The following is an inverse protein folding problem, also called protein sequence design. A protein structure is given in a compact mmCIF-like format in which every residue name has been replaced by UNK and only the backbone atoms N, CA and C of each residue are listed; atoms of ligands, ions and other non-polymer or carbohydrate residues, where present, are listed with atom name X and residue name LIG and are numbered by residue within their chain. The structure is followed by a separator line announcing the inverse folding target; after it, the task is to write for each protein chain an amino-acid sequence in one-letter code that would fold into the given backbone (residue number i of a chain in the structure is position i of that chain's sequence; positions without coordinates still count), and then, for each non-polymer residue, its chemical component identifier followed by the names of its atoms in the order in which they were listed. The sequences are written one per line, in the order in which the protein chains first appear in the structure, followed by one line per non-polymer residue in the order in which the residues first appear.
data_IF_130805665441
#
_entry.id   IF_130805665441
#
_cell.length_a   1.000
_cell.length_b   1.000
_cell.length_c   1.000
_cell.angle_alpha   90.00
_cell.angle_beta   90.00
_cell.angle_gamma   90.00
#
_symmetry.space_group_name_H-M   'P 1'
#
loop_
_entity.id
_entity.type
_entity.pdbx_description
1 polymer ?
#
# COMPACT_ATOMS: atom_id res chain seq x y z
N UNK A 1 7.53 12.38 -0.32
CA UNK A 1 9.09 11.38 0.32
C UNK A 1 9.18 10.66 -1.25
N UNK A 2 10.12 10.92 -1.52
CA UNK A 2 10.47 9.85 -2.51
C UNK A 2 11.68 8.54 -2.19
N UNK A 3 11.16 7.38 -2.39
CA UNK A 3 12.18 6.15 -1.79
C UNK A 3 12.77 5.62 -3.27
N UNK A 4 14.19 5.28 -3.06
CA UNK A 4 14.86 4.70 -3.93
C UNK A 4 14.83 3.63 -3.50
N UNK A 5 14.52 2.71 -4.47
CA UNK A 5 14.08 1.11 -3.93
C UNK A 5 15.22 -0.10 -5.08
N UNK A 6 15.68 -0.95 -4.70
CA UNK A 6 16.05 -2.15 -5.34
C UNK A 6 15.03 -3.68 -4.84
N UNK A 7 15.10 -4.32 -5.70
CA UNK A 7 14.44 -5.35 -5.63
C UNK A 7 14.88 -6.82 -6.38
N UNK A 8 14.92 -7.75 -5.94
CA UNK A 8 15.00 -8.87 -6.39
C UNK A 8 14.60 -10.11 -5.89
N UNK A 9 14.28 -11.32 -6.99
CA UNK A 9 13.44 -12.08 -6.20
C UNK A 9 14.12 -13.53 -6.99
N UNK A 10 14.51 -14.46 -6.60
CA UNK A 10 14.91 -15.89 -6.82
C UNK A 10 14.41 -17.17 -6.51
N UNK A 11 14.52 -18.19 -6.94
CA UNK A 11 14.14 -19.47 -6.91
C UNK A 11 15.15 -21.13 -7.23
N UNK A 12 15.66 -21.57 -6.07
CA UNK A 12 16.43 -22.95 -6.09
C UNK A 12 15.54 -23.89 -7.06
N UNK A 13 15.22 -23.41 -8.39
CA UNK A 13 14.18 -24.59 -8.94
C UNK A 13 12.95 -23.60 -10.00
N UNK A 14 12.24 -24.25 -10.55
CA UNK A 14 11.13 -23.55 -11.46
C UNK A 14 9.70 -24.17 -11.12
N UNK A 15 9.22 -24.91 -9.96
CA UNK A 15 9.31 -24.36 -8.69
C UNK A 15 10.35 -24.50 -8.20
N UNK A 16 10.91 -23.61 -7.05
CA UNK A 16 11.97 -24.67 -5.49
C UNK A 16 11.43 -23.37 -4.54
N UNK A 17 12.44 -23.62 -3.61
CA UNK A 17 12.54 -22.83 -2.41
C UNK A 17 12.60 -21.31 -3.03
N UNK A 18 12.35 -20.35 -2.57
CA UNK A 18 12.23 -18.74 -3.06
C UNK A 18 12.49 -17.59 -2.06
N UNK A 19 12.89 -16.73 -2.39
CA UNK A 19 13.38 -15.57 -1.21
C UNK A 19 12.96 -14.33 -2.52
N UNK A 20 12.90 -13.56 -1.67
CA UNK A 20 12.95 -11.78 -2.06
C UNK A 20 13.97 -10.76 -1.39
N UNK A 21 14.92 -10.50 -1.87
CA UNK A 21 15.70 -9.23 -1.29
C UNK A 21 14.84 -7.89 -1.64
N UNK A 22 14.90 -6.91 -0.69
CA UNK A 22 14.80 -5.35 -0.74
C UNK A 22 15.61 -4.55 -0.27
N UNK A 23 15.52 -3.54 -0.82
CA UNK A 23 16.95 -2.45 -0.41
C UNK A 23 15.87 -1.24 -0.51
N UNK A 24 15.74 -0.59 0.64
CA UNK A 24 14.94 0.83 0.72
C UNK A 24 15.97 2.31 0.89
N UNK A 25 15.85 3.24 0.12
CA UNK A 25 17.06 4.07 0.78
C UNK A 25 16.32 5.35 0.71
N UNK A 26 16.25 6.70 1.08
CA UNK A 26 15.63 8.19 1.18
C UNK A 26 16.45 8.83 0.07
N UNK A 27 15.84 9.97 -0.30
CA UNK A 27 16.13 10.97 -1.53
C UNK A 27 17.62 11.40 -1.02
N UNK A 28 18.58 11.20 -0.29
CA UNK A 28 19.54 11.10 0.49
C UNK A 28 20.79 10.14 0.32
N UNK A 29 19.96 8.65 -0.14
CA UNK A 29 20.71 7.81 -0.37
C UNK A 29 21.14 6.81 1.03
N UNK A 30 20.86 7.08 2.06
CA UNK A 30 20.07 6.60 3.64
C UNK A 30 19.92 5.04 3.54
N UNK A 31 20.34 4.15 3.62
CA UNK A 31 19.45 3.08 3.85
C UNK A 31 18.57 3.28 4.95
N UNK A 32 17.35 2.75 4.77
CA UNK A 32 16.55 2.35 5.41
C UNK A 32 15.61 1.37 5.71
N UNK A 33 15.77 0.51 4.98
CA UNK A 33 15.62 -1.04 5.22
C UNK A 33 16.00 -2.13 4.22
N UNK A 34 16.83 -2.87 4.62
CA UNK A 34 17.47 -3.90 3.87
C UNK A 34 17.25 -5.30 4.23
N UNK A 35 15.74 -6.01 4.05
CA UNK A 35 15.82 -7.18 4.29
C UNK A 35 15.61 -8.10 2.98
N UNK A 36 15.22 -9.41 3.71
CA UNK A 36 15.89 -10.77 2.64
C UNK A 36 13.94 -11.63 3.15
N UNK A 37 13.50 -11.95 2.23
CA UNK A 37 11.68 -12.42 2.74
C UNK A 37 11.77 -14.01 2.07
N UNK A 38 11.99 -14.90 3.22
CA UNK A 38 11.61 -16.35 2.98
C UNK A 38 10.03 -16.44 2.11
N UNK A 39 9.78 -17.34 0.95
CA UNK A 39 8.67 -17.36 0.20
C UNK A 39 8.01 -18.49 -0.12
N UNK A 40 8.40 -19.96 0.63
CA UNK A 40 8.63 -21.46 0.55
C UNK A 40 8.93 -21.50 -0.79
N UNK A 41 8.14 -21.96 -1.47
CA UNK A 41 8.13 -22.79 -3.01
C UNK A 41 7.20 -21.82 -3.78
N UNK A 42 8.30 -21.09 -4.47
CA UNK A 42 7.40 -20.02 -6.11
C UNK A 42 8.47 -20.45 -7.37
N UNK A 43 8.14 -20.43 -8.35
CA UNK A 43 9.04 -20.00 -9.67
C UNK A 43 10.00 -18.60 -9.63
N UNK A 44 10.82 -18.42 -10.09
CA UNK A 44 11.58 -17.01 -10.18
C UNK A 44 10.58 -16.21 -10.50
N UNK A 45 9.72 -16.50 -11.50
CA UNK A 45 9.19 -14.91 -12.12
C UNK A 45 8.27 -14.72 -10.96
N UNK A 46 7.32 -15.54 -10.09
CA UNK A 46 6.64 -15.31 -8.75
C UNK A 46 7.38 -14.28 -8.19
N UNK A 47 8.67 -15.12 -7.49
CA UNK A 47 9.82 -14.47 -7.01
C UNK A 47 9.56 -13.23 -6.80
N UNK A 48 9.90 -12.91 -8.28
CA UNK A 48 10.47 -11.54 -8.50
C UNK A 48 8.91 -10.56 -8.80
N UNK A 49 8.14 -10.97 -8.48
CA UNK A 49 6.82 -10.16 -8.26
C UNK A 49 6.69 -10.09 -6.73
N UNK A 50 6.43 -10.78 -5.63
CA UNK A 50 6.53 -10.94 -4.42
C UNK A 50 7.87 -10.35 -3.84
N UNK A 51 8.90 -9.72 -4.59
CA UNK A 51 9.89 -8.55 -4.28
C UNK A 51 9.04 -7.40 -4.45
N UNK A 52 8.78 -7.27 -5.56
CA UNK A 52 8.24 -5.95 -6.04
C UNK A 52 6.94 -5.64 -4.69
N UNK A 53 5.96 -6.49 -4.32
CA UNK A 53 4.63 -6.21 -3.94
C UNK A 53 5.43 -6.15 -2.68
N UNK A 54 6.18 -6.71 -1.95
CA UNK A 54 7.13 -6.42 -0.40
C UNK A 54 7.43 -4.99 -0.52
N UNK A 55 8.32 -4.93 -1.34
CA UNK A 55 8.46 -3.42 -1.65
C UNK A 55 7.48 -2.03 -1.66
N UNK A 56 7.17 -2.40 -2.02
CA UNK A 56 5.82 -1.48 -2.36
C UNK A 56 4.99 -1.47 -1.14
N UNK A 57 4.70 -2.53 -0.44
CA UNK A 57 3.70 -2.25 1.13
C UNK A 57 4.81 -0.97 1.94
N UNK A 58 6.35 -1.68 2.53
CA UNK A 58 7.32 -0.76 3.15
C UNK A 58 7.46 0.35 2.19
N UNK A 59 7.60 0.97 1.49
CA UNK A 59 7.30 1.76 0.92
C UNK A 59 5.92 2.69 1.34
N UNK A 60 4.75 2.13 0.91
CA UNK A 60 3.41 2.85 1.85
C UNK A 60 3.79 2.88 3.01
N UNK A 61 4.29 2.04 4.11
CA UNK A 61 4.25 2.09 5.23
C UNK A 61 5.07 3.03 5.62
N UNK A 62 6.32 3.97 5.23
CA UNK A 62 7.04 4.78 5.28
C UNK A 62 6.67 6.00 4.70
N UNK A 63 4.98 5.89 3.90
CA UNK A 63 4.30 7.09 3.95
C UNK A 63 5.27 7.61 2.58
N UNK A 64 5.89 7.39 1.81
CA UNK A 64 6.10 7.42 0.11
C UNK A 64 5.71 7.82 -0.59
N UNK A 65 5.43 9.01 -1.06
CA UNK A 65 4.80 9.55 -2.32
C UNK A 65 5.19 9.37 -3.64
N UNK A 66 6.66 9.04 -3.95
CA UNK A 66 6.84 8.77 -5.02
C UNK A 66 7.99 7.84 -4.88
N UNK A 67 8.13 6.71 -5.95
CA UNK A 67 9.09 5.41 -5.89
C UNK A 67 9.93 5.33 -7.04
N UNK A 68 10.85 4.87 -6.65
CA UNK A 68 11.94 4.90 -8.34
C UNK A 68 12.58 3.27 -7.50
N UNK A 69 12.17 2.22 -8.60
CA UNK A 69 12.17 1.19 -8.75
C UNK A 69 13.35 0.29 -9.83
N UNK A 70 14.65 -0.19 -9.13
CA UNK A 70 15.47 -1.02 -10.17
C UNK A 70 15.08 -2.48 -9.78
N UNK A 71 15.28 -3.17 -11.12
CA UNK A 71 15.14 -4.27 -10.98
C UNK A 71 16.01 -5.02 -12.27
N UNK A 72 16.68 -5.95 -12.09
CA UNK A 72 17.27 -6.98 -12.95
C UNK A 72 16.66 -7.90 -13.80
N UNK A 73 15.49 -8.07 -13.32
CA UNK A 73 14.49 -8.69 -14.08
C UNK A 73 13.95 -8.22 -15.23
N UNK A 74 14.06 -8.24 -16.41
CA UNK A 74 13.64 -7.09 -17.58
C UNK A 74 12.29 -8.01 -17.99
N UNK A 75 12.01 -9.10 -17.87
CA UNK A 75 10.50 -9.19 -17.69
C UNK A 75 9.21 -8.68 -16.57
N UNK A 76 9.88 -8.56 -15.78
CA UNK A 76 8.97 -7.84 -14.93
C UNK A 76 9.28 -6.65 -14.79
N UNK A 77 10.23 -5.55 -15.06
CA UNK A 77 10.29 -4.27 -15.76
C UNK A 77 9.25 -4.11 -17.13
N UNK A 78 9.42 -4.75 -17.94
CA UNK A 78 8.51 -4.67 -19.70
C UNK A 78 7.39 -4.98 -19.25
N UNK A 79 6.52 -5.85 -18.38
CA UNK A 79 5.27 -6.52 -17.99
C UNK A 79 4.53 -5.09 -17.26
N UNK A 80 5.27 -4.30 -16.45
CA UNK A 80 5.09 -3.46 -15.46
C UNK A 80 4.96 -2.16 -16.13
N UNK A 81 5.89 -1.71 -17.13
CA UNK A 81 5.64 -1.17 -18.15
C UNK A 81 4.75 -1.24 -19.23
N UNK A 82 3.87 -1.90 -19.20
CA UNK A 82 3.24 -2.25 -20.84
C UNK A 82 3.47 -2.94 -21.86
N UNK A 83 4.83 -3.09 -21.84
CA UNK A 83 5.39 -3.40 -23.24
C UNK A 83 5.01 -4.63 -22.83
N UNK A 84 4.68 -6.02 -22.59
CA UNK A 84 4.85 -7.14 -22.58
C UNK A 84 3.53 -7.64 -21.84
N UNK A 85 2.69 -8.65 -22.16
CA UNK A 85 1.29 -8.61 -21.78
C UNK A 85 1.91 -9.98 -20.61
N UNK A 86 1.26 -10.04 -19.70
CA UNK A 86 1.19 -11.24 -18.35
C UNK A 86 0.25 -12.03 -19.39
N UNK A 87 0.73 -13.37 -19.75
CA UNK A 87 0.34 -14.41 -20.21
C UNK A 87 0.07 -15.44 -19.19
N UNK A 88 0.74 -15.57 -18.32
CA UNK A 88 0.46 -16.83 -17.28
C UNK A 88 -0.40 -16.82 -16.41
N UNK A 89 -1.54 -17.54 -16.02
CA UNK A 89 -2.48 -17.49 -14.95
C UNK A 89 -2.00 -17.11 -13.82
N UNK A 90 -1.14 -17.92 -13.00
CA UNK A 90 -0.54 -17.57 -11.77
C UNK A 90 0.23 -16.57 -11.63
N UNK A 91 0.66 -15.63 -12.58
CA UNK A 91 1.57 -13.94 -12.66
C UNK A 91 0.35 -13.14 -13.01
N UNK A 92 -1.01 -13.43 -13.41
CA UNK A 92 -1.47 -12.23 -13.28
C UNK A 92 -1.87 -12.04 -11.86
N UNK A 93 -2.36 -12.49 -11.09
CA UNK A 93 -2.99 -11.88 -9.90
C UNK A 93 -1.77 -11.20 -9.26
N UNK A 94 -0.58 -11.57 -9.20
CA UNK A 94 0.60 -10.51 -8.72
C UNK A 94 0.96 -9.39 -9.19
N UNK A 95 0.67 -9.43 -11.34
CA UNK A 95 0.73 -8.38 -11.67
C UNK A 95 -0.49 -7.04 -11.61
N UNK A 96 -1.73 -7.96 -11.30
CA UNK A 96 -2.68 -6.64 -10.93
C UNK A 96 -2.45 -6.37 -9.94
N UNK A 97 -1.85 -6.93 -8.67
CA UNK A 97 -1.58 -6.44 -7.05
C UNK A 97 -0.60 -5.40 -7.00
N UNK A 98 0.53 -5.94 -8.20
CA UNK A 98 1.67 -4.51 -7.84
C UNK A 98 1.39 -3.32 -8.85
N UNK A 99 -0.01 -3.22 -9.70
CA UNK A 99 -0.78 -2.12 -10.41
C UNK A 99 -1.33 -1.16 -9.49
N UNK A 100 -2.05 -2.33 -8.55
CA UNK A 100 -2.87 -1.34 -7.53
C UNK A 100 -2.19 -0.86 -6.65
N UNK A 101 -0.95 -1.40 -6.09
CA UNK A 101 -0.51 -0.90 -5.20
C UNK A 101 0.85 0.65 -5.63
N UNK A 102 1.09 0.26 -6.70
CA UNK A 102 2.09 1.16 -7.65
C UNK A 102 1.16 2.76 -7.53
N UNK A 103 -0.42 2.69 -7.79
CA UNK A 103 -1.37 3.55 -8.35
C UNK A 103 -1.53 4.11 -6.98
N UNK A 104 -0.97 3.90 -5.75
CA UNK A 104 -1.16 4.49 -4.06
C UNK A 104 -0.04 5.91 -4.57
N UNK A 105 1.14 5.55 -4.93
CA UNK A 105 2.24 7.01 -5.32
C UNK A 105 1.24 7.74 -6.14
N UNK A 106 1.47 9.24 -5.95
CA UNK A 106 1.54 10.29 -6.56
C UNK A 106 2.54 10.38 -7.72
N UNK A 107 3.49 9.58 -7.87
CA UNK A 107 4.46 9.05 -9.20
C UNK A 107 4.98 7.77 -8.31
N UNK A 108 5.50 6.85 -9.76
CA UNK A 108 6.72 5.54 -9.36
C UNK A 108 7.25 5.64 -10.89
N UNK A 109 8.03 4.93 -10.77
CA UNK A 109 8.88 4.50 -11.71
C UNK A 109 9.70 2.74 -11.99
N UNK A 110 10.03 1.96 -12.85
CA UNK A 110 10.38 1.12 -12.44
C UNK A 110 11.39 1.11 -13.66
N UNK A 111 12.64 0.85 -12.96
CA UNK A 111 13.67 0.59 -14.74
C UNK A 111 14.54 -0.79 -14.54
N UNK A 112 15.01 -1.26 -15.52
CA UNK A 112 15.89 -2.38 -15.52
C UNK A 112 17.39 -1.86 -15.28
N UNK A 113 17.74 -2.33 -14.60
CA UNK A 113 19.46 -2.52 -14.47
C UNK A 113 20.16 -3.56 -14.46
N UNK A 114 21.30 -3.39 -14.63
CA UNK A 114 22.11 -4.63 -14.64
C UNK A 114 22.14 -5.39 -12.95
N UNK A 115 22.39 -7.00 -13.03
CA UNK A 115 22.35 -7.48 -12.10
C UNK A 115 24.00 -7.03 -11.21
N UNK A 116 25.04 -6.41 -11.49
CA UNK A 116 25.68 -5.97 -10.82
C UNK A 116 25.32 -4.87 -9.87
N UNK A 117 24.58 -4.00 -10.67
CA UNK A 117 24.12 -2.93 -10.03
C UNK A 117 22.56 -3.31 -8.95
N UNK A 118 22.16 -4.56 -9.14
CA UNK A 118 21.47 -4.81 -8.20
C UNK A 118 21.68 -6.19 -7.07
N UNK A 119 23.60 -6.34 -6.61
CA UNK A 119 24.01 -7.17 -5.78
C UNK A 119 23.71 -7.12 -4.36
N UNK A 120 22.67 -6.14 -3.88
CA UNK A 120 22.71 -6.33 -2.32
C UNK A 120 21.22 -6.55 -2.23
N UNK A 121 20.17 -6.41 -2.74
CA UNK A 121 18.59 -7.49 -2.97
C UNK A 121 19.25 -8.64 -3.26
N UNK A 122 20.11 -9.25 -4.45
CA UNK A 122 20.10 -10.62 -4.54
C UNK A 122 21.24 -11.42 -3.68
N UNK A 123 22.00 -10.45 -3.20
CA UNK A 123 22.42 -11.30 -1.56
C UNK A 123 21.65 -11.34 -0.55
N UNK A 124 20.62 -10.19 -0.24
CA UNK A 124 19.17 -10.73 0.81
C UNK A 124 18.35 -11.99 0.02
N UNK A 125 17.75 -11.85 -0.47
CA UNK A 125 17.11 -12.43 -1.25
C UNK A 125 18.07 -14.04 -1.17
N UNK A 126 19.52 -14.62 -1.31
CA UNK A 126 19.60 -15.70 -1.18
C UNK A 126 19.92 -15.90 0.38
N UNK A 127 20.70 -15.13 0.95
CA UNK A 127 20.57 -15.10 2.52
C UNK A 127 19.44 -15.84 3.03
N UNK A 128 18.19 -14.98 2.68
CA UNK A 128 16.84 -15.37 3.61
C UNK A 128 16.38 -16.50 2.65
N UNK A 129 16.26 -17.01 1.39
CA UNK A 129 16.37 -18.85 1.03
C UNK A 129 17.60 -19.63 1.64
N UNK A 130 18.55 -19.59 2.07
CA UNK A 130 19.77 -20.36 2.68
C UNK A 130 19.18 -20.11 4.02
N UNK A 131 18.64 -19.26 4.58
CA UNK A 131 18.22 -19.49 6.18
C UNK A 131 17.13 -19.73 6.37
N UNK A 132 16.27 -20.28 5.52
CA UNK A 132 14.74 -20.14 5.00
C UNK A 132 13.93 -19.74 6.28
N UNK A 133 14.12 -18.39 6.27
CA UNK A 133 13.52 -17.47 7.26
C UNK A 133 13.43 -16.00 6.71
N UNK A 134 13.28 -15.17 7.28
CA UNK A 134 12.73 -13.85 6.91
C UNK A 134 14.10 -13.32 7.30
N UNK A 135 14.79 -12.31 6.72
CA UNK A 135 16.49 -11.78 7.67
C UNK A 135 16.24 -10.40 7.50
N UNK A 136 16.16 -9.45 8.22
CA UNK A 136 16.33 -7.89 8.40
C UNK A 136 17.52 -7.62 8.75
N UNK A 137 18.37 -6.93 7.95
CA UNK A 137 19.74 -6.46 8.16
C UNK A 137 19.79 -4.88 8.75
N UNK A 138 18.91 -4.44 8.09
CA UNK A 138 18.98 -2.54 8.48
C UNK A 138 17.27 -2.67 8.56
N UNK A 139 16.36 -1.73 10.05
CA UNK A 139 14.98 -1.49 9.70
C UNK A 139 15.62 0.12 10.76
N UNK A 140 15.79 1.11 10.20
CA UNK A 140 15.43 2.22 11.00
C UNK A 140 14.05 2.77 10.84
N UNK A 141 13.77 2.86 12.47
CA UNK A 141 12.55 3.65 12.38
C UNK A 141 13.04 5.60 12.07
N UNK A 142 12.52 5.48 10.70
CA UNK A 142 12.87 7.00 10.08
C UNK A 142 12.21 8.13 11.09
N UNK A 143 12.85 8.36 12.07
CA UNK A 143 12.74 9.20 13.48
C UNK A 143 13.23 10.85 12.38
N UNK A 144 11.77 10.91 11.84
CA UNK A 144 12.02 12.65 11.16
C UNK A 144 11.99 13.80 12.45
N UNK A 145 13.44 14.53 12.63
CA UNK A 145 13.91 15.47 13.19
C UNK A 145 14.31 15.69 12.15
N UNK A 146 14.13 17.36 11.47
CA UNK A 146 13.35 18.41 12.02
C UNK A 146 12.85 19.46 11.02
N UNK A 147 11.78 20.28 11.02
CA UNK A 147 11.34 21.60 10.42
C UNK A 147 10.00 21.65 11.38
N UNK A 148 9.90 22.46 11.59
CA UNK A 148 8.83 22.94 12.21
C UNK A 148 7.48 23.20 11.74
N UNK A 149 6.83 22.03 11.96
CA UNK A 149 5.36 22.02 11.04
C UNK A 149 4.27 21.52 12.19
N UNK A 150 3.03 22.38 12.12
CA UNK A 150 1.94 22.81 13.11
C UNK A 150 1.14 21.16 13.13
N UNK A 151 0.77 20.86 14.41
CA UNK A 151 -0.23 19.74 15.09
C UNK A 151 -0.54 18.90 14.17
N UNK A 152 -0.25 17.74 13.57
CA UNK A 152 -1.26 17.05 13.07
C UNK A 152 -2.17 16.62 13.72
N UNK A 153 -3.33 16.53 13.66
CA UNK A 153 -4.90 15.64 14.23
C UNK A 153 -5.08 14.30 13.80
N UNK A 154 -4.00 13.97 14.06
CA UNK A 154 -4.50 12.04 14.03
C UNK A 154 -5.48 11.48 14.76
N UNK A 155 -5.63 11.67 15.92
CA UNK A 155 -6.43 11.08 16.62
C UNK A 155 -7.50 11.85 17.00
N UNK A 156 -7.81 13.17 16.43
CA UNK A 156 -8.88 13.74 16.64
C UNK A 156 -10.38 12.82 15.77
N UNK A 157 -10.65 13.05 16.71
CA UNK A 157 -12.31 12.22 16.52
C UNK A 157 -13.29 12.68 15.57
N UNK A 158 -13.62 12.08 14.94
CA UNK A 158 -14.77 12.66 13.34
C UNK A 158 -15.71 11.63 13.73
N UNK A 159 -16.97 12.87 13.71
CA UNK A 159 -18.46 12.23 13.93
C UNK A 159 -19.00 12.11 12.26
N UNK A 160 -19.48 11.54 11.98
CA UNK A 160 -20.61 10.82 10.34
C UNK A 160 -21.93 11.36 11.13
N UNK A 161 -22.69 12.36 10.21
CA UNK A 161 -24.00 12.71 10.96
C UNK A 161 -24.54 12.11 9.41
N UNK A 162 -26.21 11.14 9.67
CA UNK A 162 -26.66 10.96 8.64
C UNK A 162 -27.46 12.49 8.12
N UNK A 163 -27.49 13.06 7.40
CA UNK A 163 -28.30 14.26 6.95
C UNK A 163 -29.48 13.55 5.86
N UNK A 164 -29.39 12.45 5.13
CA UNK A 164 -30.44 12.42 4.62
C UNK A 164 -30.37 11.08 4.77
N UNK A 165 -31.39 10.31 5.85
CA UNK A 165 -32.13 8.53 5.27
C UNK A 165 -31.98 8.15 3.70
N UNK A 166 -31.80 6.91 4.16
CA UNK A 166 -32.38 6.05 2.79
C UNK A 166 -33.70 5.91 2.90
N UNK A 167 -34.12 5.30 1.75
CA UNK A 167 -35.61 4.89 1.47
C UNK A 167 -35.93 3.69 2.39
N UNK A 168 -37.07 3.69 2.51
CA UNK A 168 -37.47 1.98 3.06
C UNK A 168 -37.03 1.35 2.31
N UNK A 169 -36.69 0.06 3.38
CA UNK A 169 -36.16 -0.95 2.21
C UNK A 169 -34.80 -0.82 1.68
N UNK A 170 -34.10 -0.16 1.06
CA UNK A 170 -32.94 0.24 0.46
C UNK A 170 -31.84 0.08 0.98
N UNK A 171 -32.31 -0.08 2.78
CA UNK A 171 -30.67 -0.22 3.10
C UNK A 171 -30.58 -1.03 4.19
N UNK A 172 -29.67 -2.52 4.23
CA UNK A 172 -29.91 -3.66 5.07
C UNK A 172 -30.06 -3.13 6.42
N UNK A 173 -29.11 -1.93 6.37
CA UNK A 173 -28.62 -1.45 8.13
C UNK A 173 -29.77 -0.33 8.77
N UNK A 174 -29.59 0.25 7.41
CA UNK A 174 -30.27 1.76 7.87
C UNK A 174 -29.52 2.40 8.17
N UNK A 175 -29.73 4.05 8.25
CA UNK A 175 -29.84 5.06 9.19
C UNK A 175 -31.10 6.08 9.52
N UNK A 176 -31.51 6.37 10.33
CA UNK A 176 -32.02 7.41 10.61
C UNK A 176 -31.73 8.78 10.91
N UNK A 177 -32.01 9.74 10.02
CA UNK A 177 -31.82 11.29 9.78
C UNK A 177 -30.69 12.11 11.25
N UNK A 178 -30.49 12.53 11.58
CA UNK A 178 -29.50 12.84 12.62
C UNK A 178 -28.68 11.75 13.62
N UNK A 179 -28.82 10.42 13.55
CA UNK A 179 -27.85 9.50 14.17
C UNK A 179 -26.21 9.58 13.36
N UNK A 180 -25.40 9.31 14.25
CA UNK A 180 -24.42 9.61 14.21
C UNK A 180 -23.29 8.67 14.55
N UNK A 181 -21.97 8.22 14.35
CA UNK A 181 -20.97 7.35 13.98
C UNK A 181 -19.76 8.02 14.34
N UNK A 182 -19.20 7.66 15.83
CA UNK A 182 -17.75 8.03 16.03
C UNK A 182 -16.77 7.76 15.46
N UNK A 183 -15.87 7.75 14.83
CA UNK A 183 -14.13 7.63 14.20
C UNK A 183 -13.30 8.01 15.12
N UNK A 184 -13.16 7.47 16.15
CA UNK A 184 -11.93 7.40 16.65
C UNK A 184 -10.66 6.58 16.20
N UNK A 185 -9.98 5.85 17.08
CA UNK A 185 -9.08 4.63 16.24
C UNK A 185 -9.62 3.29 16.26
N UNK A 186 -10.90 3.07 16.56
CA UNK A 186 -11.83 1.82 16.22
C UNK A 186 -13.31 2.63 14.92
N UNK A 187 -13.32 1.36 14.52
CA UNK A 187 -14.95 1.52 13.46
C UNK A 187 -16.26 1.38 14.73
N UNK A 188 -16.61 2.41 14.03
CA UNK A 188 -18.01 2.51 15.26
C UNK A 188 -19.32 1.24 14.57
N UNK A 189 -19.51 0.38 15.56
CA UNK A 189 -20.85 -0.39 15.61
C UNK A 189 -22.30 -0.01 14.96
N UNK A 190 -23.11 -0.50 14.33
CA UNK A 190 -24.50 -0.51 13.87
C UNK A 190 -24.10 0.63 12.14
N UNK A 191 -22.87 0.76 11.43
CA UNK A 191 -22.82 1.37 10.30
C UNK A 191 -22.89 0.38 9.66
N UNK A 192 -23.14 0.63 8.64
CA UNK A 192 -23.06 -0.81 7.27
C UNK A 192 -22.05 -0.29 6.31
N UNK A 193 -21.76 -1.37 6.50
CA UNK A 193 -20.57 -1.46 5.25
C UNK A 193 -19.78 -0.93 3.83
N UNK A 194 -21.54 -0.72 3.22
CA UNK A 194 -21.27 0.11 2.29
C UNK A 194 -20.94 1.55 2.36
N UNK A 195 -21.75 1.80 3.39
CA UNK A 195 -21.33 3.40 4.09
C UNK A 195 -19.87 3.80 4.53
N UNK A 196 -19.48 2.40 5.15
CA UNK A 196 -18.23 2.98 6.10
C UNK A 196 -16.80 3.43 4.82
N UNK A 197 -17.65 2.26 3.77
CA UNK A 197 -16.17 2.30 3.00
C UNK A 197 -15.39 3.53 1.92
N UNK A 198 -17.09 5.06 1.80
CA UNK A 198 -16.69 6.06 1.42
C UNK A 198 -16.41 7.01 2.92
N UNK A 199 -17.15 6.90 3.93
CA UNK A 199 -16.62 7.63 5.14
C UNK A 199 -15.47 7.35 5.94
N UNK A 200 -14.71 6.29 5.45
CA UNK A 200 -13.33 6.10 5.63
C UNK A 200 -12.64 6.47 5.02
N UNK A 201 -12.45 6.47 3.72
CA UNK A 201 -11.58 7.51 3.53
C UNK A 201 -12.08 8.88 3.47
N UNK A 202 -13.17 9.49 3.16
CA UNK A 202 -13.27 10.90 3.89
C UNK A 202 -12.77 11.34 5.34
N UNK A 203 -12.99 10.13 6.26
CA UNK A 203 -12.58 10.88 7.61
C UNK A 203 -11.27 10.96 7.87
N UNK A 204 -10.50 9.84 7.12
CA UNK A 204 -8.88 9.76 6.86
C UNK A 204 -8.32 11.41 6.30
N UNK A 205 -9.31 11.77 4.85
CA UNK A 205 -8.90 13.27 4.82
C UNK A 205 -9.28 14.14 5.25
N UNK A 206 -10.37 14.05 6.25
CA UNK A 206 -10.82 15.55 7.29
C UNK A 206 -9.77 15.62 8.00
N UNK A 207 -8.91 14.19 8.70
CA UNK A 207 -8.04 14.62 9.80
C UNK A 207 -6.73 14.90 9.05
N UNK A 208 -6.00 14.85 7.90
CA UNK A 208 -5.18 14.79 7.33
C UNK A 208 -5.14 16.55 7.14
N UNK A 209 -6.27 16.70 5.89
CA UNK A 209 -6.22 17.64 5.30
C UNK A 209 -7.60 18.43 5.19
N UNK A 210 -8.06 19.18 6.43
CA UNK A 210 -9.44 19.37 6.47
C UNK A 210 -10.10 20.23 5.55
N UNK A 211 -8.88 21.24 4.58
CA UNK A 211 -9.36 22.12 3.23
C UNK A 211 -10.01 21.79 1.91
N UNK A 212 -9.37 19.98 2.07
CA UNK A 212 -9.98 19.29 1.16
C UNK A 212 -10.30 17.93 1.29
N UNK A 213 -10.87 18.42 2.43
CA UNK A 213 -12.27 16.71 2.80
C UNK A 213 -13.38 17.36 2.36
N UNK A 214 -14.34 16.22 1.74
CA UNK A 214 -15.38 16.45 1.73
C UNK A 214 -16.34 16.57 2.77
N UNK A 215 -17.06 17.50 2.67
CA UNK A 215 -18.01 17.97 3.87
C UNK A 215 -19.11 17.06 3.83
N UNK A 216 -19.43 16.48 2.56
CA UNK A 216 -20.27 15.25 2.63
C UNK A 216 -20.27 14.50 2.22
N UNK A 217 -20.85 13.09 2.43
CA UNK A 217 -20.36 11.77 2.01
C UNK A 217 -21.86 11.11 1.49
N UNK A 218 -22.00 10.59 0.27
CA UNK A 218 -22.81 9.65 -0.20
C UNK A 218 -22.64 8.22 0.11
N UNK A 219 -23.45 7.51 0.07
CA UNK A 219 -23.45 6.18 0.20
C UNK A 219 -23.57 5.69 -1.18
N UNK A 220 -22.32 4.75 -1.37
CA UNK A 220 -22.41 4.53 -2.71
C UNK A 220 -23.24 2.86 -3.21
N UNK A 221 -24.30 2.85 -2.50
CA UNK A 221 -25.14 1.34 -2.57
C UNK A 221 -25.83 2.01 -3.47
N UNK A 222 -26.25 1.18 -4.44
CA UNK A 222 -27.14 1.81 -5.60
C UNK A 222 -28.76 1.83 -5.34
N UNK A 223 -29.42 2.44 -5.12
CA UNK A 223 -30.84 3.05 -4.70
C UNK A 223 -31.01 3.23 -2.93
N UNK A 224 -29.57 3.26 -1.99
CA UNK A 224 -29.61 3.99 -0.96
C UNK A 224 -29.64 5.45 -0.69
N UNK A 225 -28.98 6.08 -1.83
CA UNK A 225 -28.61 7.41 -1.48
C UNK A 225 -28.80 8.21 0.06
N UNK A 226 -28.59 7.11 0.90
CA UNK A 226 -27.73 7.63 2.37
C UNK A 226 -26.71 8.96 1.99
N UNK A 227 -26.58 10.05 2.74
CA UNK A 227 -25.98 10.82 2.78
C UNK A 227 -25.76 11.45 4.29
N UNK A 228 -24.06 11.97 4.46
CA UNK A 228 -23.87 12.39 5.72
C UNK A 228 -22.45 12.92 5.85
N UNK A 229 -22.81 13.90 7.17
CA UNK A 229 -21.81 14.98 7.22
C UNK A 229 -20.68 14.37 7.87
N UNK A 230 -19.37 15.27 7.79
CA UNK A 230 -18.46 14.87 9.01
C UNK A 230 -17.89 16.22 9.22
N UNK A 231 -17.56 16.17 10.50
CA UNK A 231 -17.09 17.03 11.28
C UNK A 231 -16.34 16.43 12.67
N UNK A 232 -15.00 17.16 12.85
CA UNK A 232 -14.66 16.58 14.33
C UNK A 232 -15.16 17.03 15.64
N UNK A 233 -15.08 16.21 16.02
CA UNK A 233 -15.91 16.56 17.49
C UNK A 233 -14.89 17.17 18.39
#
# INVERSE_FOLDING_TARGET
MKLHIHIDGGSRGNPGPAAAGVVIADERGRPVLEAGYFLGQKTNNQAEYEALLRALDHAAEMGATATLIHSDSELLVRQINGDYKVRHANLAPLFEAALRKLGRFERWTVRHVRREQNRRADALANRAMDAAEDVIEVSSSLSAAGGAVKRSRVDAVVVARCIRAPAPDTCPAGCAGGESWRFDTALPGGLCVDAAMELLPAVRLLRRNPASAPTRVTCPRTGCQAEFTLEFE
#
